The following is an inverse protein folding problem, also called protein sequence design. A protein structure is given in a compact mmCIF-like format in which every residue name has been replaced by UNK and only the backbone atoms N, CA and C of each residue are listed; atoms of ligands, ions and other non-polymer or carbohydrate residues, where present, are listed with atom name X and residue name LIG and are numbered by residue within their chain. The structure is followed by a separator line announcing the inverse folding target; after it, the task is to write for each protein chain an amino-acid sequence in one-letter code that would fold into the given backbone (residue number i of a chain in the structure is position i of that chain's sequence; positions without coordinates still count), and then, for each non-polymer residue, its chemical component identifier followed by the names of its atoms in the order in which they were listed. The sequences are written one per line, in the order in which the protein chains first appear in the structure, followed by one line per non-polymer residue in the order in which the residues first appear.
data_IF_204436884397
#
_entry.id   IF_204436884397
#
_cell.length_a   1.000
_cell.length_b   1.000
_cell.length_c   1.000
_cell.angle_alpha   90.00
_cell.angle_beta   90.00
_cell.angle_gamma   90.00
#
_symmetry.space_group_name_H-M   'P 1'
#
loop_
_entity.id
_entity.type
_entity.pdbx_description
1 polymer ?
#
# COMPACT_ATOMS: atom_id res chain seq x y z
N UNK A 1 -16.90 -14.99 26.71
CA UNK A 1 -17.59 -13.62 26.00
C UNK A 1 -18.70 -13.75 25.67
N UNK A 2 -19.44 -12.79 24.53
CA UNK A 2 -21.33 -12.78 24.44
C UNK A 2 -21.45 -14.23 22.58
N UNK A 3 -22.33 -15.00 22.76
CA UNK A 3 -22.32 -15.65 22.00
C UNK A 3 -23.24 -15.48 20.73
N UNK A 4 -23.42 -15.33 19.94
CA UNK A 4 -24.27 -14.77 18.70
C UNK A 4 -24.57 -15.67 17.64
N UNK A 5 -25.80 -16.44 17.47
CA UNK A 5 -26.87 -17.52 16.29
C UNK A 5 -26.62 -16.14 15.00
N UNK A 6 -26.34 -16.79 14.38
CA UNK A 6 -26.04 -16.42 12.98
C UNK A 6 -26.12 -16.91 11.79
N UNK A 7 -27.04 -17.31 10.16
CA UNK A 7 -27.39 -17.96 9.45
C UNK A 7 -26.08 -17.30 8.30
N UNK A 8 -25.34 -16.12 8.12
CA UNK A 8 -24.29 -15.44 7.42
C UNK A 8 -23.32 -14.69 8.26
N UNK A 9 -22.21 -14.77 8.18
CA UNK A 9 -21.27 -13.71 8.82
C UNK A 9 -20.21 -13.64 7.69
N UNK A 10 -20.28 -11.84 7.39
CA UNK A 10 -18.74 -11.44 6.80
C UNK A 10 -17.86 -11.26 7.66
N UNK A 11 -16.80 -11.34 7.28
CA UNK A 11 -15.86 -10.50 8.21
C UNK A 11 -14.91 -9.87 7.24
N UNK A 12 -14.71 -8.19 7.52
CA UNK A 12 -14.99 -6.93 7.08
C UNK A 12 -13.37 -6.54 7.50
N UNK A 13 -12.51 -7.43 8.03
CA UNK A 13 -11.50 -6.84 8.93
C UNK A 13 -10.35 -7.67 8.70
N UNK A 14 -9.22 -7.99 9.45
CA UNK A 14 -7.87 -8.20 9.50
C UNK A 14 -7.55 -8.74 8.00
N UNK A 15 -7.04 -7.72 7.07
CA UNK A 15 -6.35 -7.93 6.07
C UNK A 15 -5.27 -8.65 6.11
N UNK A 16 -4.78 -9.20 5.24
CA UNK A 16 -3.47 -10.32 5.70
C UNK A 16 -2.69 -9.73 4.03
N UNK A 17 -1.26 -9.11 4.46
CA UNK A 17 -0.13 -8.44 3.61
C UNK A 17 0.46 -9.60 2.83
N UNK A 18 0.59 -9.07 1.31
CA UNK A 18 1.43 -10.56 0.70
C UNK A 18 2.51 -9.64 -0.08
N UNK A 19 3.86 -9.95 0.91
CA UNK A 19 4.75 -9.55 1.13
C UNK A 19 5.72 -10.16 1.06
N UNK A 20 5.52 -12.31 0.74
CA UNK A 20 6.13 -13.27 0.64
C UNK A 20 7.18 -13.50 -0.17
N UNK A 21 6.85 -12.70 -1.62
CA UNK A 21 7.56 -13.03 -2.61
C UNK A 21 8.97 -11.82 -2.35
N UNK A 22 8.34 -10.52 -1.14
CA UNK A 22 9.98 -9.71 -1.02
C UNK A 22 10.47 -10.95 -0.49
N UNK A 23 10.09 -11.31 0.90
CA UNK A 23 11.18 -12.65 1.59
C UNK A 23 12.09 -13.48 0.90
N UNK A 24 11.57 -13.60 -0.01
CA UNK A 24 12.19 -13.97 -1.14
C UNK A 24 13.77 -13.86 -1.38
N UNK A 25 13.93 -11.90 -1.86
CA UNK A 25 14.65 -11.62 -2.37
C UNK A 25 15.93 -11.35 -0.52
N UNK A 26 14.93 -11.02 0.26
CA UNK A 26 15.71 -10.42 1.95
C UNK A 26 14.58 -9.98 2.55
N UNK A 27 14.97 -10.67 3.70
CA UNK A 27 14.13 -10.66 4.49
C UNK A 27 14.03 -9.32 5.42
N UNK A 28 15.57 -8.90 5.48
CA UNK A 28 15.40 -7.28 6.18
C UNK A 28 14.99 -6.48 5.37
N UNK A 29 14.37 -6.14 4.44
CA UNK A 29 13.37 -5.59 3.81
C UNK A 29 11.88 -5.71 4.15
N UNK A 30 11.34 -6.43 5.12
CA UNK A 30 10.08 -6.46 5.81
C UNK A 30 10.25 -6.05 6.87
N UNK A 31 9.47 -5.25 7.24
CA UNK A 31 9.07 -4.84 8.99
C UNK A 31 9.10 -5.64 9.48
N UNK A 32 9.53 -6.31 10.72
CA UNK A 32 9.35 -6.91 11.78
C UNK A 32 7.54 -7.44 12.24
N UNK A 33 7.53 -5.97 12.56
CA UNK A 33 6.12 -5.71 13.37
C UNK A 33 4.75 -5.37 12.50
N UNK A 34 5.23 -4.74 11.38
CA UNK A 34 4.16 -4.91 10.77
C UNK A 34 3.55 -5.30 9.07
N UNK A 35 4.90 -6.36 8.98
CA UNK A 35 5.16 -7.08 8.32
C UNK A 35 5.05 -6.50 6.59
N UNK A 36 5.21 -5.23 6.79
CA UNK A 36 5.48 -4.04 5.44
C UNK A 36 6.99 -4.09 4.87
N UNK A 37 6.48 -3.57 3.32
CA UNK A 37 8.05 -3.36 2.55
C UNK A 37 8.51 -2.19 3.01
N UNK A 38 9.68 -2.35 3.67
CA UNK A 38 10.83 -1.06 3.39
C UNK A 38 10.60 -0.69 2.08
N UNK A 39 10.41 0.69 2.14
CA UNK A 39 10.36 1.54 0.41
C UNK A 39 11.20 3.25 0.61
N UNK A 40 12.20 3.58 0.15
CA UNK A 40 12.49 4.25 -0.43
C UNK A 40 11.57 5.64 -0.51
N UNK A 41 11.44 7.08 -0.19
CA UNK A 41 10.69 7.99 -0.36
C UNK A 41 9.82 8.11 -1.75
N UNK A 42 11.40 7.17 -2.90
CA UNK A 42 11.02 7.36 -4.44
C UNK A 42 10.50 5.79 -5.00
N UNK A 43 9.47 5.17 -3.60
CA UNK A 43 9.13 3.81 -3.90
C UNK A 43 10.08 2.67 -4.01
N UNK A 44 11.07 2.88 -4.27
CA UNK A 44 11.73 1.41 -4.40
C UNK A 44 12.18 1.04 -3.33
N UNK A 45 12.59 -0.38 -3.31
CA UNK A 45 13.18 -0.91 -2.08
C UNK A 45 14.46 -0.31 -1.54
N UNK A 46 14.01 -0.54 -0.06
CA UNK A 46 14.87 -0.47 0.57
C UNK A 46 16.32 -0.44 0.87
N UNK A 47 16.99 -1.15 -0.30
CA UNK A 47 18.24 -1.67 -0.35
C UNK A 47 19.33 -1.47 -1.55
N UNK A 48 20.50 -1.66 -1.30
CA UNK A 48 21.66 -1.11 -2.77
C UNK A 48 21.41 -2.19 -3.32
N UNK A 49 21.37 -3.17 -3.72
CA UNK A 49 20.84 -4.42 -4.25
C UNK A 49 19.54 -4.25 -5.00
N UNK A 50 18.91 -3.45 -5.24
CA UNK A 50 17.14 -4.04 -5.01
C UNK A 50 16.55 -2.20 -5.84
N UNK A 51 17.43 -1.64 -5.61
CA UNK A 51 16.93 -0.40 -6.30
C UNK A 51 16.35 -0.36 -7.79
N UNK A 52 16.09 -1.60 -8.61
CA UNK A 52 15.93 -0.84 -9.17
C UNK A 52 14.35 -2.28 -9.42
N UNK A 53 13.72 -2.35 -8.08
CA UNK A 53 12.50 -2.89 -7.69
C UNK A 53 11.88 -2.13 -6.87
N UNK A 54 10.48 -1.48 -7.54
CA UNK A 54 9.28 -0.83 -7.27
C UNK A 54 8.16 -2.11 -5.97
N UNK A 55 7.81 -1.12 -4.80
CA UNK A 55 6.74 -1.39 -4.31
C UNK A 55 5.65 -0.60 -4.37
N UNK A 56 4.43 -0.39 -4.23
CA UNK A 56 3.50 0.70 -4.17
C UNK A 56 2.23 -0.17 -3.09
N UNK A 57 1.26 1.01 -2.73
CA UNK A 57 -0.10 0.35 -2.33
C UNK A 57 0.18 0.10 -1.03
N UNK A 58 -0.88 -0.90 -0.34
CA UNK A 58 -1.03 -1.32 1.05
C UNK A 58 -0.01 -1.98 1.47
N UNK A 59 0.78 -2.49 0.88
CA UNK A 59 2.58 -3.33 1.23
C UNK A 59 3.80 -2.66 1.64
N UNK A 60 3.59 -1.31 1.45
CA UNK A 60 4.45 -0.65 1.31
C UNK A 60 4.79 -0.22 2.96
N UNK A 61 5.76 0.35 3.69
CA UNK A 61 5.84 0.60 5.10
C UNK A 61 5.60 2.24 5.05
N UNK A 62 5.20 2.87 3.88
CA UNK A 62 4.85 5.02 4.32
C UNK A 62 3.91 4.41 5.34
N UNK A 63 4.17 5.93 5.96
CA UNK A 63 3.43 6.20 7.39
C UNK A 63 2.03 7.14 6.86
N UNK A 64 1.26 5.92 6.74
CA UNK A 64 -0.15 6.42 5.85
C UNK A 64 -1.82 5.69 5.84
N UNK A 65 -2.56 6.23 5.63
CA UNK A 65 -3.92 5.11 5.18
C UNK A 65 -3.66 4.56 4.52
N UNK A 66 -3.39 3.40 4.57
CA UNK A 66 -3.58 2.46 3.39
C UNK A 66 -5.03 2.05 2.19
N UNK A 67 -4.97 3.06 1.54
CA UNK A 67 -6.50 2.82 0.81
C UNK A 67 -5.91 3.20 -0.82
N UNK A 68 -7.19 2.50 -1.48
CA UNK A 68 -7.12 2.49 -3.04
C UNK A 68 -6.51 3.96 -4.00
N UNK A 69 -7.07 4.95 -3.15
CA UNK A 69 -6.82 6.23 -3.88
C UNK A 69 -4.79 6.66 -3.25
N UNK A 70 -4.49 6.56 -2.26
CA UNK A 70 -3.00 6.46 -1.98
C UNK A 70 -2.65 5.29 -3.03
N UNK A 71 -2.73 4.01 -3.28
CA UNK A 71 -2.39 2.91 -4.19
C UNK A 71 -1.93 3.70 -5.18
N UNK A 72 -3.57 4.41 -6.13
CA UNK A 72 -3.13 5.16 -6.89
C UNK A 72 -1.49 6.19 -7.23
N UNK A 73 -2.06 7.56 -6.47
CA UNK A 73 -0.64 8.22 -6.53
C UNK A 73 0.71 7.45 -6.00
N UNK A 74 0.61 6.38 -5.61
CA UNK A 74 1.98 5.65 -5.92
C UNK A 74 2.44 5.25 -7.10
N UNK A 75 1.10 4.47 -7.75
CA UNK A 75 1.36 4.30 -9.12
C UNK A 75 1.88 5.41 -10.02
N UNK A 76 1.39 6.50 -9.68
CA UNK A 76 1.80 7.68 -10.39
C UNK A 76 3.55 8.24 -10.81
N UNK A 77 3.51 8.17 -9.17
CA UNK A 77 5.31 8.08 -8.99
C UNK A 77 5.99 6.93 -9.50
N UNK A 78 5.87 5.90 -8.99
CA UNK A 78 6.49 4.32 -9.73
C UNK A 78 6.53 5.22 -11.20
N UNK A 79 5.31 5.16 -11.90
CA UNK A 79 5.86 5.13 -13.50
C UNK A 79 6.77 6.35 -13.77
N UNK A 80 6.57 7.21 -13.77
CA UNK A 80 7.30 8.24 -13.65
C UNK A 80 9.20 8.03 -13.48
N UNK A 81 8.86 7.41 -12.03
CA UNK A 81 10.41 6.51 -11.72
C UNK A 81 10.98 5.52 -12.52
N UNK A 82 10.49 4.56 -13.09
CA UNK A 82 10.30 3.70 -13.96
C UNK A 82 11.35 4.75 -14.94
N UNK A 83 10.50 5.80 -15.62
CA UNK A 83 10.83 6.17 -17.37
C UNK A 83 12.22 7.06 -16.67
N UNK A 84 12.23 7.59 -15.50
CA UNK A 84 13.21 8.54 -15.04
C UNK A 84 14.54 7.53 -15.24
N UNK A 85 14.13 6.06 -14.36
CA UNK A 85 15.53 5.35 -13.97
C UNK A 85 15.85 4.81 -15.61
N UNK A 86 15.53 4.72 -16.39
CA UNK A 86 15.73 4.13 -17.71
C UNK A 86 16.32 4.94 -18.83
N UNK A 87 15.90 6.51 -18.27
CA UNK A 87 16.71 7.69 -19.20
C UNK A 87 17.42 8.35 -18.04
N UNK A 88 17.83 7.61 -17.17
CA UNK A 88 19.30 7.87 -15.86
C UNK A 88 19.10 9.40 -15.53
N UNK A 89 17.57 9.65 -15.45
CA UNK A 89 17.31 11.01 -14.45
C UNK A 89 17.08 11.10 -13.02
N UNK A 90 16.80 11.66 -12.37
CA UNK A 90 16.47 11.66 -11.18
C UNK A 90 15.56 11.46 -10.78
N UNK A 91 15.06 10.57 -9.70
CA UNK A 91 14.21 10.16 -9.20
C UNK A 91 13.02 11.26 -8.96
N UNK A 92 11.69 10.76 -8.54
CA UNK A 92 10.61 11.84 -8.04
C UNK A 92 10.38 11.00 -6.57
N UNK A 93 10.20 11.79 -5.40
CA UNK A 93 9.61 11.57 -4.59
C UNK A 93 8.00 11.40 -4.17
N UNK A 94 7.47 10.55 -3.40
CA UNK A 94 6.34 10.18 -3.06
C UNK A 94 5.90 11.13 -1.75
N UNK A 95 5.38 11.88 -1.21
CA UNK A 95 5.05 12.66 -0.14
C UNK A 95 3.66 12.77 0.47
N UNK A 96 3.28 11.93 1.00
CA UNK A 96 1.88 11.67 1.98
C UNK A 96 1.16 12.51 1.90
N UNK A 97 -0.25 13.09 1.63
CA UNK A 97 -0.86 13.87 1.98
C UNK A 97 -1.66 13.96 3.39
N UNK A 98 -2.61 14.57 3.34
CA UNK A 98 -3.47 14.95 4.64
C UNK A 98 -4.26 13.44 4.65
N UNK A 99 -4.89 12.55 5.94
CA UNK A 99 -5.72 12.18 6.23
C UNK A 99 -7.18 12.21 5.76
N UNK A 100 -7.41 11.36 4.54
CA UNK A 100 -9.34 11.38 4.22
C UNK A 100 -9.73 10.60 3.51
N UNK A 101 -11.06 10.38 4.07
CA UNK A 101 -11.86 9.16 4.08
C UNK A 101 -13.54 9.19 3.47
N UNK A 102 -13.74 9.32 2.96
CA UNK A 102 -15.89 8.82 2.51
C UNK A 102 -15.82 7.34 2.55
N UNK A 103 -17.25 7.46 3.31
CA UNK A 103 -17.28 6.28 3.36
C UNK A 103 -19.25 6.46 3.31
N UNK A 104 -19.27 5.23 1.79
CA UNK A 104 -20.84 5.42 1.40
C UNK A 104 -22.37 4.76 2.93
N UNK A 105 -23.24 5.52 3.57
CA UNK A 105 -24.10 4.95 4.23
C UNK A 105 -25.07 4.13 3.32
N UNK A 106 -25.14 3.39 2.41
CA UNK A 106 -26.46 2.58 1.38
C UNK A 106 -26.68 4.14 0.25
N UNK A 107 -27.26 3.81 -0.21
CA UNK A 107 -28.54 4.70 -1.45
C UNK A 107 -29.56 5.42 -0.59
N UNK A 108 -29.99 6.54 -0.70
CA UNK A 108 -31.29 7.23 -0.07
C UNK A 108 -31.85 7.02 -1.27
N UNK A 109 -33.48 5.89 -1.11
CA UNK A 109 -34.38 6.31 -1.97
C UNK A 109 -35.24 6.93 -1.73
N UNK A 110 -35.28 8.05 -2.40
CA UNK A 110 -36.12 9.26 -2.64
C UNK A 110 -37.96 8.26 -3.36
N UNK A 111 -39.03 7.86 -2.99
CA UNK A 111 -39.99 7.55 -3.37
C UNK A 111 -40.80 9.50 -3.41
N UNK A 112 -41.22 9.65 -4.90
CA UNK A 112 -42.02 10.19 -4.94
C UNK A 112 -43.53 9.96 -5.77
#
# INVERSE_FOLDING_TARGET
GTQIESDVQFVAFGVKLNTSVIETLDHTLIEEDTTRVKVRSTLQLDHDNYGHIFALGDITNINETKLAYRAGLHADIVAKNIIARINNKKLVEYKPGPESMCITIGKVLFYA
#
